data_IF_921164162875
#
_entry.id   IF_921164162875
#
_cell.length_a   1.000
_cell.length_b   1.000
_cell.length_c   1.000
_cell.angle_alpha   90.00
_cell.angle_beta   90.00
_cell.angle_gamma   90.00
#
_symmetry.space_group_name_H-M   'P 1'
#
loop_
_entity.id
_entity.type
_entity.pdbx_description
1 polymer ?
#
# COMPACT_ATOMS: atom_id res chain seq x y z
N UNK A 1 -32.23 21.08 -6.09
CA UNK A 1 -31.61 20.98 -4.57
C UNK A 1 -29.98 20.49 -4.35
N UNK A 2 -29.57 22.04 -4.06
CA UNK A 2 -28.29 21.65 -4.02
C UNK A 2 -27.63 21.33 -2.84
N UNK A 3 -28.05 20.53 -1.81
CA UNK A 3 -27.24 20.11 -0.98
C UNK A 3 -25.47 20.70 -0.36
N UNK A 4 -25.38 21.64 -0.21
CA UNK A 4 -23.89 21.94 0.28
C UNK A 4 -23.77 20.91 1.74
N UNK A 5 -22.44 20.26 1.12
CA UNK A 5 -21.24 19.01 1.93
C UNK A 5 -21.35 19.82 3.30
N UNK A 6 -21.16 19.70 4.21
CA UNK A 6 -20.86 20.86 5.33
C UNK A 6 -19.31 19.33 5.58
N UNK A 7 -18.35 19.87 4.88
CA UNK A 7 -16.92 19.14 5.87
C UNK A 7 -16.65 19.80 6.97
N UNK A 8 -16.85 18.88 7.70
CA UNK A 8 -16.10 19.12 8.75
C UNK A 8 -14.77 19.52 8.71
N UNK A 9 -14.19 20.76 9.66
CA UNK A 9 -12.99 21.20 9.02
C UNK A 9 -11.54 20.37 10.37
N UNK A 10 -12.06 18.91 9.69
CA UNK A 10 -10.85 18.37 10.41
C UNK A 10 -9.63 18.58 9.87
N UNK A 11 -8.40 19.33 10.40
CA UNK A 11 -7.30 19.64 9.92
C UNK A 11 -6.32 18.45 9.76
N UNK A 12 -5.86 17.88 8.48
CA UNK A 12 -5.32 16.40 8.18
C UNK A 12 -3.89 16.26 8.80
N UNK A 13 -3.01 15.42 8.41
CA UNK A 13 -1.43 15.49 9.14
C UNK A 13 -1.18 16.10 7.37
N UNK A 14 -1.86 15.52 6.55
CA UNK A 14 -1.57 16.24 5.33
C UNK A 14 -1.44 17.93 5.33
N UNK A 15 -1.92 18.75 6.19
CA UNK A 15 -2.43 20.42 6.47
C UNK A 15 -1.38 20.51 7.16
N UNK A 16 0.26 19.92 7.19
CA UNK A 16 1.57 20.37 8.13
C UNK A 16 2.34 21.05 6.86
N UNK A 17 2.95 21.63 7.45
CA UNK A 17 3.68 22.34 6.80
C UNK A 17 5.02 21.31 6.44
N UNK A 18 5.25 20.79 5.38
CA UNK A 18 6.15 20.77 5.06
C UNK A 18 7.75 21.06 5.54
N UNK A 19 8.36 22.13 5.63
CA UNK A 19 9.24 23.17 5.89
C UNK A 19 9.05 23.40 7.62
N UNK A 20 7.94 23.46 7.98
CA UNK A 20 7.90 23.98 9.53
C UNK A 20 7.15 22.46 10.02
N UNK A 21 7.99 21.68 10.69
CA UNK A 21 7.48 20.42 11.70
C UNK A 21 6.48 20.95 12.66
N UNK A 22 5.28 20.23 12.34
CA UNK A 22 4.22 21.00 13.60
C UNK A 22 3.61 22.01 13.18
N UNK A 23 3.64 22.86 12.16
CA UNK A 23 2.82 23.92 12.00
C UNK A 23 1.87 23.52 10.43
N UNK A 24 0.69 23.81 10.97
CA UNK A 24 -0.24 23.95 9.65
C UNK A 24 0.07 24.73 8.95
N UNK A 25 0.07 24.26 7.30
CA UNK A 25 0.27 25.43 6.39
C UNK A 25 -1.38 25.83 5.98
N UNK A 26 -1.53 27.30 5.98
CA UNK A 26 -2.49 28.73 6.37
C UNK A 26 -2.65 28.20 4.28
N UNK A 27 -3.31 27.51 4.05
CA UNK A 27 -3.68 27.93 2.34
C UNK A 27 -4.95 27.10 2.56
N UNK A 28 -5.22 27.86 1.31
CA UNK A 28 -6.42 27.65 0.27
C UNK A 28 -6.65 26.61 -0.06
N UNK A 29 -5.91 25.57 0.15
CA UNK A 29 -5.98 24.27 -0.30
C UNK A 29 -5.26 23.39 0.23
N UNK A 30 -5.29 22.27 0.99
CA UNK A 30 -5.13 21.12 1.58
C UNK A 30 -3.41 20.88 0.91
N UNK A 31 -2.34 20.72 1.70
CA UNK A 31 -1.17 20.20 1.35
C UNK A 31 -1.10 18.56 1.82
N UNK A 32 -1.67 18.42 0.80
CA UNK A 32 -1.26 16.57 0.68
C UNK A 32 -0.65 15.21 1.17
N UNK A 33 0.50 16.00 1.15
CA UNK A 33 1.74 15.51 1.11
C UNK A 33 3.17 16.03 2.12
N UNK A 34 2.85 15.81 3.37
CA UNK A 34 3.74 16.15 4.32
C UNK A 34 4.01 15.09 5.45
N UNK A 35 5.42 15.71 6.08
CA UNK A 35 5.82 14.73 7.61
C UNK A 35 4.79 14.57 8.09
N UNK A 36 4.94 13.71 8.95
CA UNK A 36 3.77 13.11 10.18
C UNK A 36 5.09 13.45 11.20
N UNK A 37 4.82 14.39 12.35
CA UNK A 37 5.27 14.74 13.30
C UNK A 37 5.48 13.66 14.77
N UNK A 38 6.02 13.77 15.28
CA UNK A 38 6.30 12.51 16.35
C UNK A 38 4.93 12.55 17.32
N UNK A 39 4.00 13.46 17.52
CA UNK A 39 3.06 13.78 18.70
C UNK A 39 1.72 13.28 17.94
N UNK A 40 2.02 12.91 16.76
CA UNK A 40 0.65 12.43 15.45
C UNK A 40 0.91 10.71 15.26
N UNK A 41 2.31 10.29 15.40
CA UNK A 41 2.24 9.05 15.01
C UNK A 41 1.71 7.90 15.86
N UNK A 42 0.90 8.00 16.85
CA UNK A 42 -0.04 7.47 17.71
C UNK A 42 0.99 6.45 18.60
N UNK A 43 2.18 6.42 18.79
CA UNK A 43 2.93 5.81 19.62
C UNK A 43 3.86 4.70 18.96
N UNK A 44 4.18 4.88 17.54
CA UNK A 44 4.84 4.36 16.64
C UNK A 44 6.00 4.88 16.99
N UNK A 45 7.23 4.57 17.37
CA UNK A 45 8.95 5.04 17.76
C UNK A 45 9.67 5.18 15.96
N UNK A 46 9.49 4.02 15.24
CA UNK A 46 10.16 4.23 14.29
C UNK A 46 9.00 4.61 13.20
N UNK A 47 9.45 5.45 12.37
CA UNK A 47 8.65 6.06 11.55
C UNK A 47 9.58 6.03 9.84
N UNK A 48 8.57 5.66 8.75
CA UNK A 48 9.27 6.26 7.75
C UNK A 48 8.08 5.78 6.70
N UNK A 49 7.84 6.93 6.20
CA UNK A 49 6.31 7.22 5.30
C UNK A 49 6.54 8.89 4.40
N UNK A 50 5.86 8.84 3.70
CA UNK A 50 5.03 9.82 2.93
C UNK A 50 3.61 10.70 3.45
N UNK A 51 3.13 11.24 2.85
CA UNK A 51 1.61 11.85 3.32
C UNK A 51 1.12 11.13 2.25
N UNK A 52 0.60 12.05 1.04
CA UNK A 52 -0.11 11.66 -0.14
C UNK A 52 0.62 11.36 -1.39
N UNK A 53 1.07 10.87 -2.07
CA UNK A 53 2.29 10.67 -3.24
C UNK A 53 1.75 9.55 -4.02
N UNK A 54 1.46 9.85 -5.56
CA UNK A 54 1.01 8.64 -6.28
C UNK A 54 2.58 7.93 -7.25
N UNK A 55 3.74 8.39 -7.04
CA UNK A 55 4.76 8.16 -7.99
C UNK A 55 5.13 7.13 -7.44
N UNK A 56 5.36 5.54 -8.33
CA UNK A 56 5.82 4.54 -7.90
C UNK A 56 7.06 4.42 -7.69
N UNK A 57 8.14 4.78 -8.91
CA UNK A 57 9.64 4.30 -8.80
C UNK A 57 10.52 5.53 -8.66
N UNK A 58 9.56 6.96 -8.47
CA UNK A 58 10.37 7.91 -7.43
C UNK A 58 9.78 8.67 -6.33
N UNK A 59 9.84 7.39 -5.27
CA UNK A 59 8.88 7.79 -3.89
C UNK A 59 9.63 8.83 -3.03
N UNK A 60 9.31 9.30 -2.19
CA UNK A 60 10.20 9.93 -1.24
C UNK A 60 9.36 9.63 0.26
N UNK A 61 10.28 9.58 1.00
CA UNK A 61 9.78 9.93 2.51
C UNK A 61 10.11 10.55 3.18
N UNK A 62 9.86 10.43 4.42
CA UNK A 62 10.02 11.21 5.66
C UNK A 62 10.60 10.16 6.73
N UNK A 63 12.00 9.96 7.51
CA UNK A 63 12.31 9.46 8.24
C UNK A 63 11.70 9.88 9.78
N UNK A 64 11.43 9.05 10.72
CA UNK A 64 11.85 9.33 12.29
C UNK A 64 12.43 10.39 12.70
N UNK A 65 13.46 10.78 12.33
CA UNK A 65 13.73 12.32 12.49
C UNK A 65 13.41 13.46 11.59
N UNK A 66 12.90 13.57 10.72
CA UNK A 66 12.02 14.11 9.67
C UNK A 66 12.64 14.36 8.16
N UNK A 67 14.44 13.66 8.07
CA UNK A 67 14.58 13.83 6.81
C UNK A 67 14.34 12.62 5.90
N UNK A 68 14.26 14.04 5.07
CA UNK A 68 13.52 13.76 3.47
C UNK A 68 14.24 12.10 2.81
N UNK A 69 14.15 11.06 2.48
CA UNK A 69 14.29 10.84 1.14
C UNK A 69 14.29 10.25 0.17
N UNK A 70 14.91 10.11 -1.13
CA UNK A 70 14.35 10.06 -2.63
C UNK A 70 14.77 8.92 -3.02
N UNK A 71 14.44 7.72 -2.70
CA UNK A 71 14.81 6.41 -3.57
C UNK A 71 14.52 6.49 -4.94
N UNK A 72 15.38 5.96 -5.50
CA UNK A 72 15.13 5.72 -7.21
C UNK A 72 14.59 4.02 -7.82
N UNK A 73 13.82 3.60 -6.77
CA UNK A 73 13.33 2.25 -7.17
C UNK A 73 12.23 2.31 -6.93
N UNK A 74 11.56 1.04 -7.09
CA UNK A 74 10.25 0.94 -7.12
C UNK A 74 9.72 0.56 -5.82
N UNK A 75 8.29 1.66 -5.13
CA UNK A 75 8.30 1.53 -3.67
C UNK A 75 7.92 0.80 -3.00
N UNK A 76 7.16 -0.35 -3.15
CA UNK A 76 6.99 -1.80 -2.64
C UNK A 76 8.46 -2.81 -2.44
N UNK A 77 9.58 -2.59 -3.05
CA UNK A 77 10.86 -3.02 -3.04
C UNK A 77 11.81 -2.55 -2.12
N UNK A 78 11.34 -0.89 -1.94
CA UNK A 78 11.73 -0.08 -1.11
C UNK A 78 11.64 -0.25 0.47
N UNK A 79 10.06 -0.05 0.28
CA UNK A 79 9.40 -0.41 1.50
C UNK A 79 9.53 -2.10 2.02
N UNK A 80 9.84 -2.44 1.62
CA UNK A 80 10.20 -4.08 1.94
C UNK A 80 11.38 -4.33 2.82
N UNK A 81 12.35 -3.42 1.75
CA UNK A 81 13.74 -3.65 2.18
C UNK A 81 14.01 -2.75 3.72
N UNK A 82 13.55 -1.55 3.50
CA UNK A 82 13.16 -1.15 5.42
C UNK A 82 12.51 -1.62 6.21
N UNK A 83 11.65 -2.95 6.09
CA UNK A 83 10.97 -3.77 6.86
C UNK A 83 12.03 -4.66 6.78
N UNK A 84 12.76 -4.98 6.16
CA UNK A 84 13.81 -6.10 6.16
C UNK A 84 14.99 -5.87 6.97
N UNK A 85 15.60 -4.40 6.98
CA UNK A 85 16.25 -3.90 7.95
C UNK A 85 16.51 -3.48 9.24
N UNK A 86 14.54 -3.18 9.42
CA UNK A 86 14.12 -3.03 10.58
C UNK A 86 14.02 -4.51 11.55
N UNK A 87 13.76 -5.57 10.78
CA UNK A 87 13.95 -6.78 11.16
C UNK A 87 15.25 -7.61 11.62
N UNK A 88 15.93 -7.42 10.77
CA UNK A 88 17.44 -7.72 10.73
C UNK A 88 18.10 -6.49 12.15
N UNK A 89 17.22 -5.70 11.96
CA UNK A 89 18.24 -4.34 13.59
C UNK A 89 19.64 -3.80 12.98
N UNK A 90 19.06 -3.52 11.82
CA UNK A 90 20.33 -2.20 11.17
C UNK A 90 19.96 -1.35 11.40
N UNK A 91 21.26 -0.19 12.04
CA UNK A 91 21.46 0.98 12.84
C UNK A 91 21.15 0.53 14.38
N UNK A 92 20.82 -0.19 15.00
CA UNK A 92 20.19 -0.73 16.44
C UNK A 92 18.73 -0.17 16.34
N UNK A 93 17.98 0.08 15.63
CA UNK A 93 16.91 0.94 15.69
C UNK A 93 15.42 0.54 16.61
N UNK A 94 15.96 -1.07 17.21
CA UNK A 94 14.98 -1.62 18.16
C UNK A 94 15.61 -2.39 19.48
N UNK A 95 14.81 -2.43 20.59
CA UNK A 95 15.60 -3.59 21.11
C UNK A 95 14.89 -4.42 21.18
N UNK A 96 15.32 -5.47 20.94
CA UNK A 96 15.88 -7.44 20.21
C UNK A 96 15.37 -7.96 20.96
N UNK A 97 15.00 -7.74 22.32
CA UNK A 97 14.42 -8.28 23.64
C UNK A 97 12.71 -7.90 23.71
N UNK A 98 12.40 -6.46 23.00
CA UNK A 98 11.16 -6.61 23.32
C UNK A 98 10.16 -7.29 22.16
N UNK A 99 8.97 -7.50 22.50
CA UNK A 99 8.02 -7.43 20.88
C UNK A 99 8.02 -6.26 19.91
N UNK A 100 7.76 -6.79 18.66
CA UNK A 100 7.71 -5.51 17.90
C UNK A 100 5.96 -5.38 17.00
N UNK A 101 5.71 -4.09 17.05
CA UNK A 101 4.20 -4.25 15.74
C UNK A 101 5.20 -3.47 14.49
N UNK A 102 4.60 -3.96 13.49
CA UNK A 102 5.03 -3.00 12.62
C UNK A 102 3.82 -3.07 11.24
N UNK A 103 3.56 -1.92 10.89
CA UNK A 103 2.23 -1.42 9.49
C UNK A 103 3.11 -0.86 8.50
N UNK A 104 2.93 -2.27 7.51
CA UNK A 104 3.76 -1.40 6.10
C UNK A 104 2.24 -1.03 5.52
N UNK A 105 2.23 0.12 5.14
CA UNK A 105 1.49 0.37 3.67
C UNK A 105 2.19 0.77 2.46
N UNK A 106 1.69 -0.36 1.45
CA UNK A 106 2.11 -0.36 0.62
C UNK A 106 1.09 0.23 -0.80
N UNK A 107 1.47 1.41 -1.89
CA UNK A 107 0.79 1.91 -2.27
C UNK A 107 0.23 1.44 -3.76
N UNK A 108 1.02 0.27 -4.09
CA UNK A 108 0.68 -0.25 -5.28
C UNK A 108 -0.10 -1.51 -5.27
N UNK A 109 -1.18 -2.13 -5.78
CA UNK A 109 -1.64 -1.64 -6.73
C UNK A 109 -2.38 -0.48 -7.02
N UNK A 110 -2.34 0.60 -6.11
CA UNK A 110 -3.03 2.08 -6.45
C UNK A 110 -3.01 2.66 -7.62
N UNK A 111 -3.43 3.14 -8.35
CA UNK A 111 -3.05 4.15 -9.86
C UNK A 111 -2.51 5.07 -9.61
N UNK A 112 -1.47 5.58 -9.97
CA UNK A 112 -1.56 5.37 -11.20
C UNK A 112 -0.62 3.48 -11.68
N UNK A 113 -1.52 3.16 -12.71
CA UNK A 113 -0.87 1.35 -13.55
C UNK A 113 -1.43 1.86 -14.99
N UNK A 114 -0.30 2.86 -16.05
CA UNK A 114 -0.53 2.60 -16.93
C UNK A 114 0.70 2.80 -18.19
N UNK A 115 1.82 2.69 -17.19
CA UNK A 115 2.78 2.46 -17.83
C UNK A 115 3.78 1.75 -17.10
N UNK A 116 5.28 1.20 -17.63
CA UNK A 116 6.40 0.76 -16.96
C UNK A 116 6.88 1.99 -16.14
N UNK A 117 6.67 3.04 -16.07
CA UNK A 117 6.75 3.35 -14.67
C UNK A 117 6.02 3.75 -13.28
N UNK A 118 4.98 2.24 -13.35
CA UNK A 118 4.23 2.21 -11.99
C UNK A 118 4.04 0.54 -11.58
N UNK A 119 4.85 -0.04 -12.67
CA UNK A 119 5.32 -1.12 -11.96
C UNK A 119 7.03 -1.70 -12.50
N UNK A 120 7.04 -2.84 -12.08
CA UNK A 120 8.52 -3.73 -12.31
C UNK A 120 8.65 -4.12 -13.98
N UNK A 121 9.27 -4.43 -14.80
CA UNK A 121 9.32 -4.84 -16.23
C UNK A 121 9.18 -6.16 -15.86
N UNK A 122 9.57 -6.33 -15.38
CA UNK A 122 9.81 -8.43 -15.30
C UNK A 122 8.77 -9.11 -15.08
N UNK A 123 7.71 -8.30 -13.73
CA UNK A 123 6.59 -8.44 -13.63
C UNK A 123 5.30 -8.14 -14.71
N UNK A 124 5.50 -7.52 -15.54
CA UNK A 124 4.48 -6.95 -16.68
C UNK A 124 5.03 -7.60 -18.04
N UNK A 125 6.09 -8.49 -17.98
CA UNK A 125 6.18 -9.27 -18.74
C UNK A 125 5.77 -10.36 -18.87
N UNK A 126 5.24 -10.82 -17.30
CA UNK A 126 4.32 -12.14 -17.63
C UNK A 126 2.95 -11.90 -17.87
N UNK A 127 2.64 -10.26 -17.92
CA UNK A 127 1.52 -10.17 -18.45
C UNK A 127 0.82 -9.48 -19.75
N UNK A 128 2.06 -8.88 -20.78
CA UNK A 128 2.15 -8.55 -21.91
C UNK A 128 1.64 -9.04 -22.80
N UNK A 129 1.66 -10.23 -23.05
CA UNK A 129 0.87 -10.99 -24.67
C UNK A 129 -0.52 -11.51 -23.74
N UNK A 130 -0.49 -11.39 -22.61
CA UNK A 130 -1.76 -12.22 -22.23
C UNK A 130 -3.06 -11.83 -22.66
N UNK A 131 -3.89 -12.28 -22.83
CA UNK A 131 -5.42 -11.63 -23.56
C UNK A 131 -6.08 -11.12 -22.73
N UNK A 132 -6.76 -9.94 -22.85
CA UNK A 132 -7.73 -9.02 -21.41
C UNK A 132 -8.93 -10.31 -20.82
N UNK A 133 -9.55 -10.94 -21.90
CA UNK A 133 -10.11 -11.95 -21.46
C UNK A 133 -10.10 -12.98 -20.42
N UNK A 134 -8.62 -13.47 -20.55
CA UNK A 134 -8.04 -14.56 -19.35
C UNK A 134 -7.76 -13.99 -18.40
N UNK A 135 -7.65 -12.26 -18.23
CA UNK A 135 -7.41 -11.41 -16.88
C UNK A 135 -8.70 -10.86 -16.23
N UNK A 136 -9.18 -10.90 -17.22
CA UNK A 136 -10.50 -9.96 -16.62
C UNK A 136 -11.75 -10.81 -17.27
N UNK A 137 -11.99 -11.78 -16.09
CA UNK A 137 -12.52 -13.32 -15.78
C UNK A 137 -13.91 -13.03 -14.95
N UNK A 138 -14.13 -11.74 -14.62
CA UNK A 138 -15.82 -11.71 -14.25
C UNK A 138 -16.81 -11.74 -15.12
N UNK A 139 -17.45 -12.03 -15.16
CA UNK A 139 -18.99 -11.97 -16.50
C UNK A 139 -19.85 -10.36 -16.60
N UNK A 140 -19.49 -9.45 -15.35
CA UNK A 140 -20.10 -8.70 -15.63
C UNK A 140 -18.91 -7.30 -16.28
N UNK A 141 -17.63 -7.75 -16.63
CA UNK A 141 -16.43 -6.65 -17.11
C UNK A 141 -16.80 -6.47 -18.48
N UNK A 142 -16.60 -5.14 -18.92
CA UNK A 142 -16.44 -4.92 -20.12
C UNK A 142 -15.29 -4.04 -21.09
N UNK A 143 -14.83 -4.72 -21.46
CA UNK A 143 -13.28 -4.85 -22.17
C UNK A 143 -13.10 -3.47 -23.17
N UNK A 144 -14.39 -3.20 -23.43
CA UNK A 144 -14.04 -2.10 -24.62
C UNK A 144 -14.01 -0.90 -23.44
N UNK A 145 -14.07 -0.63 -22.52
CA UNK A 145 -13.49 0.49 -21.39
C UNK A 145 -12.06 0.47 -21.74
N UNK A 146 -11.61 2.07 -22.05
CA UNK A 146 -10.34 2.73 -22.34
C UNK A 146 -9.21 2.24 -21.35
N UNK A 147 -9.93 1.43 -19.88
CA UNK A 147 -8.82 1.49 -19.01
C UNK A 147 -8.50 -0.12 -18.68
N UNK A 148 -9.24 -1.17 -19.76
CA UNK A 148 -9.05 -2.16 -20.12
C UNK A 148 -7.96 -2.60 -20.05
N UNK A 149 -6.76 -1.99 -21.20
CA UNK A 149 -5.48 -2.28 -21.10
C UNK A 149 -4.42 -2.25 -20.15
N UNK A 150 -5.29 -1.03 -19.04
CA UNK A 150 -4.35 -0.88 -17.78
C UNK A 150 -4.17 -1.72 -16.98
N UNK A 151 -5.15 -3.25 -17.21
CA UNK A 151 -4.94 -4.09 -16.24
C UNK A 151 -3.64 -5.03 -16.13
N UNK A 152 -3.25 -5.17 -17.58
CA UNK A 152 -1.80 -5.81 -17.34
C UNK A 152 -0.76 -5.24 -16.10
N UNK A 153 -0.65 -3.82 -16.20
CA UNK A 153 0.19 -2.86 -15.38
C UNK A 153 0.11 -3.21 -13.55
N UNK A 154 -1.89 -3.70 -13.89
CA UNK A 154 -2.30 -3.35 -12.42
C UNK A 154 -2.09 -4.87 -11.94
N UNK A 155 -2.08 -6.02 -12.43
CA UNK A 155 -1.33 -7.57 -12.41
C UNK A 155 0.12 -7.43 -12.20
N UNK A 156 1.09 -6.81 -12.84
CA UNK A 156 2.61 -6.66 -12.88
C UNK A 156 2.65 -5.61 -11.11
N UNK A 157 1.72 -4.99 -11.19
CA UNK A 157 2.03 -4.10 -9.70
C UNK A 157 1.61 -5.27 -8.38
N UNK A 158 0.70 -6.08 -8.65
CA UNK A 158 0.47 -7.14 -7.77
C UNK A 158 1.19 -8.15 -7.38
N UNK A 159 1.69 -8.64 -8.43
CA UNK A 159 2.75 -9.09 -8.67
C UNK A 159 3.89 -9.13 -8.17
N UNK A 160 4.09 -7.76 -7.74
CA UNK A 160 5.21 -7.05 -7.07
C UNK A 160 5.31 -7.10 -6.01
N UNK A 161 3.80 -6.40 -5.40
CA UNK A 161 3.80 -6.07 -3.82
C UNK A 161 3.86 -7.75 -3.41
N UNK A 162 3.49 -8.86 -4.28
CA UNK A 162 3.54 -10.27 -3.71
C UNK A 162 5.33 -10.54 -3.14
N UNK A 163 5.69 -10.36 -4.11
CA UNK A 163 7.38 -10.19 -4.40
C UNK A 163 7.81 -9.69 -3.37
N UNK A 164 7.67 -8.54 -2.90
CA UNK A 164 8.20 -7.61 -2.01
C UNK A 164 7.35 -7.93 -0.18
N UNK A 165 6.57 -8.24 -0.37
CA UNK A 165 6.36 -9.30 1.00
C UNK A 165 6.95 -10.18 0.77
N UNK A 166 6.31 -11.28 -0.01
CA UNK A 166 7.62 -12.58 0.16
C UNK A 166 9.09 -12.28 0.85
N UNK A 167 10.09 -10.97 0.48
CA UNK A 167 11.14 -10.49 1.04
C UNK A 167 10.83 -10.63 2.54
N UNK A 168 9.68 -10.12 3.15
CA UNK A 168 9.50 -10.01 4.47
C UNK A 168 9.29 -11.54 4.68
N UNK A 169 8.61 -12.35 4.35
CA UNK A 169 7.97 -13.73 4.82
C UNK A 169 9.64 -14.57 5.11
N UNK A 170 10.11 -14.29 4.05
CA UNK A 170 11.63 -14.53 4.15
C UNK A 170 12.28 -14.37 5.03
N UNK A 171 12.81 -13.34 5.42
CA UNK A 171 13.52 -12.37 6.54
C UNK A 171 12.99 -12.96 7.63
N UNK A 172 11.86 -13.23 8.18
CA UNK A 172 10.94 -13.48 9.79
C UNK A 172 11.74 -15.23 9.81
N UNK A 173 11.67 -15.69 8.56
CA UNK A 173 12.21 -17.19 8.96
C UNK A 173 13.68 -17.33 9.16
N UNK A 174 14.56 -16.13 8.27
CA UNK A 174 16.14 -16.58 8.19
C UNK A 174 16.43 -16.49 10.03
N UNK A 175 15.27 -15.24 10.24
CA UNK A 175 15.84 -15.22 11.54
C UNK A 175 15.15 -15.73 12.53
N UNK A 176 14.46 -16.92 12.62
CA UNK A 176 14.08 -16.90 13.39
C UNK A 176 12.42 -16.96 14.18
N UNK A 177 12.08 -15.83 13.24
CA UNK A 177 11.05 -15.21 13.97
C UNK A 177 9.55 -15.67 13.53
N UNK A 178 9.25 -16.02 12.31
CA UNK A 178 8.40 -17.04 12.20
C UNK A 178 7.53 -17.06 12.44
N UNK A 179 7.58 -18.24 13.46
CA UNK A 179 6.49 -19.27 14.49
C UNK A 179 6.66 -18.18 15.59
N UNK A 180 6.87 -17.05 15.65
CA UNK A 180 6.54 -16.31 17.07
C UNK A 180 5.97 -14.73 16.48
N UNK A 181 5.39 -15.07 14.91
CA UNK A 181 5.10 -13.55 14.69
C UNK A 181 3.53 -13.85 14.03
N UNK A 182 2.70 -12.80 14.24
CA UNK A 182 1.58 -13.09 13.62
C UNK A 182 1.97 -11.55 12.32
N UNK A 183 1.46 -13.10 10.98
CA UNK A 183 1.23 -12.16 10.18
C UNK A 183 -0.09 -11.65 9.59
N UNK A 184 -0.30 -10.65 9.22
CA UNK A 184 -1.75 -10.34 8.32
C UNK A 184 -1.40 -9.33 7.26
N UNK A 185 -2.00 -9.68 5.95
CA UNK A 185 -2.14 -9.52 4.53
C UNK A 185 -3.50 -9.12 4.28
N UNK A 186 -3.77 -7.84 4.01
CA UNK A 186 -5.15 -7.17 3.82
C UNK A 186 -4.74 -6.04 2.63
N UNK A 187 -5.85 -5.72 2.25
CA UNK A 187 -5.91 -4.42 1.55
C UNK A 187 -6.96 -3.71 2.18
N UNK A 188 -7.08 -2.09 2.15
CA UNK A 188 -8.35 -0.98 2.45
C UNK A 188 -9.67 -1.03 1.83
N UNK A 189 -9.11 -1.41 0.10
CA UNK A 189 -10.68 -1.49 -0.76
C UNK A 189 -10.37 -2.69 -1.69
N UNK A 190 -11.07 -3.13 -2.47
CA UNK A 190 -11.12 -3.65 -3.80
C UNK A 190 -10.72 -2.52 -4.93
N UNK A 191 -11.16 -3.03 -6.29
CA UNK A 191 -11.09 -2.29 -7.50
C UNK A 191 -11.70 -2.82 -8.41
N UNK A 192 -12.92 -2.45 -9.16
CA UNK A 192 -13.70 -2.18 -10.37
C UNK A 192 -12.99 -3.20 -11.20
N UNK A 193 -12.27 -2.41 -11.55
CA UNK A 193 -11.27 -2.81 -13.01
C UNK A 193 -12.27 -3.76 -14.58
N UNK A 194 -13.05 -2.45 -14.66
CA UNK A 194 -14.14 -2.67 -16.01
C UNK A 194 -15.06 -3.33 -15.70
N UNK A 195 -15.61 -3.92 -14.03
CA UNK A 195 -16.87 -4.24 -13.97
C UNK A 195 -17.65 -3.33 -13.38
N UNK A 196 -19.21 -3.36 -13.66
CA UNK A 196 -20.11 -2.76 -13.58
C UNK A 196 -20.36 -1.89 -14.35
N UNK A 197 -19.37 -1.52 -15.84
CA UNK A 197 -19.24 -0.44 -16.50
C UNK A 197 -19.15 0.85 -16.08
N UNK A 198 -18.97 0.80 -15.02
CA UNK A 198 -18.30 2.16 -14.25
C UNK A 198 -16.86 2.58 -14.31
N UNK A 199 -16.71 4.13 -14.04
CA UNK A 199 -15.15 4.89 -14.49
C UNK A 199 -14.48 4.67 -12.95
N UNK A 200 -15.43 4.44 -12.30
CA UNK A 200 -15.00 4.73 -11.11
C UNK A 200 -14.49 3.55 -10.06
N UNK A 201 -13.29 3.69 -9.73
CA UNK A 201 -12.71 2.48 -9.05
C UNK A 201 -13.02 1.52 -8.22
N UNK A 202 -13.66 2.58 -7.17
CA UNK A 202 -13.34 2.05 -5.80
C UNK A 202 -14.45 2.79 -4.59
N UNK A 203 -15.06 3.97 -5.32
CA UNK A 203 -15.89 4.73 -4.00
C UNK A 203 -17.42 4.44 -5.16
N UNK A 204 -18.16 2.79 -4.53
CA UNK A 204 -18.83 2.07 -5.13
C UNK A 204 -19.31 1.04 -4.00
N UNK A 205 -20.68 0.68 -4.00
CA UNK A 205 -21.26 -0.63 -3.24
C UNK A 205 -20.69 -1.93 -3.40
N UNK A 206 -20.64 -1.63 -5.26
CA UNK A 206 -20.14 -3.17 -5.79
C UNK A 206 -18.98 -4.09 -4.75
N UNK A 207 -19.44 -5.02 -4.88
CA UNK A 207 -18.48 -6.34 -4.60
C UNK A 207 -16.65 -6.31 -4.88
N UNK A 208 -16.57 -6.17 -6.14
CA UNK A 208 -15.27 -5.67 -6.48
C UNK A 208 -14.92 -4.57 -5.61
N UNK A 209 -15.31 -3.82 -4.94
CA UNK A 209 -15.21 -2.00 -4.21
C UNK A 209 -14.89 -2.82 -2.99
N UNK A 210 -15.81 -3.69 -2.25
CA UNK A 210 -15.82 -3.53 -0.66
C UNK A 210 -15.19 -5.31 -0.44
N UNK A 211 -15.00 -6.14 -1.36
CA UNK A 211 -14.48 -7.39 -0.99
C UNK A 211 -12.78 -7.00 -1.00
N UNK A 212 -12.15 -7.74 -0.24
CA UNK A 212 -10.60 -7.31 0.00
C UNK A 212 -10.40 -8.38 0.54
N UNK A 213 -8.73 -8.81 0.04
CA UNK A 213 -8.22 -9.99 0.59
C UNK A 213 -8.30 -10.13 2.52
N UNK A 214 -8.06 -10.85 2.94
CA UNK A 214 -7.98 -10.55 4.50
C UNK A 214 -6.94 -12.39 4.63
N UNK A 215 -5.80 -12.31 4.93
CA UNK A 215 -5.56 -13.63 5.31
C UNK A 215 -4.48 -13.04 6.74
N UNK A 216 -4.38 -14.32 7.83
CA UNK A 216 -4.00 -14.28 8.86
C UNK A 216 -2.89 -15.86 8.94
N UNK A 217 -1.56 -15.16 9.18
CA UNK A 217 -0.75 -16.89 9.56
C UNK A 217 -0.23 -16.25 11.04
N UNK A 218 -0.53 -17.52 11.60
CA UNK A 218 0.64 -17.94 13.01
C UNK A 218 0.79 -19.09 12.80
N UNK A 219 1.61 -19.43 12.75
CA UNK A 219 2.60 -21.25 12.40
C UNK A 219 2.09 -21.75 13.67
N UNK A 220 1.95 -22.90 14.23
CA UNK A 220 1.72 -23.77 14.42
C UNK A 220 0.47 -23.31 16.04
N UNK A 221 -0.34 -21.93 15.70
CA UNK A 221 -1.64 -21.68 16.52
C UNK A 221 -2.54 -21.77 15.47
N UNK A 222 -2.54 -21.43 14.08
CA UNK A 222 -3.73 -21.26 13.53
C UNK A 222 -3.53 -22.11 12.37
N UNK A 223 -4.59 -22.89 12.19
CA UNK A 223 -4.82 -23.54 11.22
C UNK A 223 -4.94 -23.18 9.86
N UNK A 224 -4.23 -23.98 8.97
CA UNK A 224 -4.84 -23.74 7.06
C UNK A 224 -6.49 -23.52 7.41
N UNK A 225 -7.12 -22.69 6.94
CA UNK A 225 -8.52 -22.89 6.53
C UNK A 225 -9.09 -21.64 5.72
N UNK A 226 -10.12 -21.53 4.89
CA UNK A 226 -11.23 -20.41 4.75
C UNK A 226 -12.13 -20.41 5.79
N UNK A 227 -12.35 -18.79 5.62
CA UNK A 227 -13.50 -18.55 6.75
C UNK A 227 -14.20 -17.84 6.56
N UNK A 228 -15.37 -18.15 6.06
CA UNK A 228 -16.96 -16.89 5.24
C UNK A 228 -17.33 -16.21 6.23
N UNK A 229 -16.93 -16.37 7.65
CA UNK A 229 -17.55 -15.65 8.70
C UNK A 229 -16.91 -14.05 9.28
N UNK A 230 -15.62 -13.92 8.57
CA UNK A 230 -14.78 -12.66 8.80
C UNK A 230 -15.91 -11.58 7.54
N UNK A 231 -16.70 -10.82 8.66
CA UNK A 231 -17.91 -9.87 7.76
C UNK A 231 -18.93 -10.50 7.17
#
# INVERSE_FOLDING_TARGET
LHGKQHSFPTRRSSDLDPEHPGQYVETKRPVWDAYTPKDRRHGFNYWYSYGTFDEHKNPHYWDTDGKRHDPKEWSPLHESGKVVSYLRNEGNVRDTKKPFFIMVGMNPPHSPYRSLDDCEEEDFNLYRSQPLDSLLVRPNVDLKMKKAESVRYYFASVTGVDRAFGQILETLKDLGLDKNTVVIFASDHGETMCSQRTEDQKNSPYSESMNIPFLVRFPGKIQPRVDDLLL
#
